data_IF_078161577967
#
_entry.id   IF_078161577967
#
_cell.length_a   1.000
_cell.length_b   1.000
_cell.length_c   1.000
_cell.angle_alpha   90.00
_cell.angle_beta   90.00
_cell.angle_gamma   90.00
#
_symmetry.space_group_name_H-M   'P 1'
#
loop_
_entity.id
_entity.type
_entity.pdbx_description
1 polymer ?
#
# COMPACT_ATOMS: atom_id res chain seq x y z
N UNK A 1 -1.88 2.93 -25.86
CA UNK A 1 -2.23 2.90 -24.15
C UNK A 1 -2.93 4.71 -23.72
N UNK A 2 -3.80 4.71 -23.55
CA UNK A 2 -4.06 5.66 -23.16
C UNK A 2 -4.44 6.16 -21.79
N UNK A 3 -4.09 7.40 -20.98
CA UNK A 3 -4.55 7.49 -20.27
C UNK A 3 -6.23 8.77 -20.45
N UNK A 4 -7.34 8.09 -19.88
CA UNK A 4 -8.65 7.79 -19.52
C UNK A 4 -9.17 9.19 -18.98
N UNK A 5 -10.44 10.12 -19.51
CA UNK A 5 -10.47 10.78 -18.41
C UNK A 5 -11.59 10.50 -17.99
N UNK A 6 -12.44 11.43 -16.99
CA UNK A 6 -13.40 10.58 -15.86
C UNK A 6 -14.83 10.53 -16.75
N UNK A 7 -14.85 10.92 -17.75
CA UNK A 7 -16.32 10.74 -18.53
C UNK A 7 -16.35 9.34 -18.97
N UNK A 8 -14.58 9.30 -19.95
CA UNK A 8 -14.22 7.73 -20.77
C UNK A 8 -14.49 6.29 -19.83
N UNK A 9 -14.00 6.50 -18.36
CA UNK A 9 -14.30 5.60 -17.04
C UNK A 9 -15.22 5.26 -16.33
N UNK A 10 -16.32 6.16 -16.72
CA UNK A 10 -17.58 5.96 -16.59
C UNK A 10 -18.57 5.62 -17.67
N UNK A 11 -18.38 6.21 -19.02
CA UNK A 11 -18.59 5.12 -20.08
C UNK A 11 -18.41 3.63 -20.41
N UNK A 12 -17.33 3.10 -20.06
CA UNK A 12 -16.52 1.96 -19.80
C UNK A 12 -17.40 1.04 -18.71
N UNK A 13 -17.12 1.90 -17.33
CA UNK A 13 -17.99 1.36 -16.65
C UNK A 13 -19.53 1.16 -16.58
N UNK A 14 -20.45 1.84 -17.13
CA UNK A 14 -21.68 2.00 -17.66
C UNK A 14 -22.34 1.06 -18.53
N UNK A 15 -20.97 0.25 -19.51
CA UNK A 15 -21.36 -0.12 -20.69
C UNK A 15 -20.98 -1.35 -20.24
N UNK A 16 -20.24 -1.91 -18.97
CA UNK A 16 -19.79 -3.17 -18.70
C UNK A 16 -21.12 -3.80 -18.09
N UNK A 17 -21.30 -4.74 -17.97
CA UNK A 17 -22.46 -5.64 -17.63
C UNK A 17 -21.45 -6.82 -16.04
N UNK A 18 -20.29 -7.23 -16.83
CA UNK A 18 -19.61 -8.11 -15.49
C UNK A 18 -18.01 -7.39 -16.02
N UNK A 19 -17.98 -7.26 -14.14
CA UNK A 19 -16.69 -6.76 -13.91
C UNK A 19 -16.06 -7.52 -13.21
N UNK A 20 -14.65 -7.81 -12.64
CA UNK A 20 -13.30 -8.21 -12.13
C UNK A 20 -12.52 -7.58 -11.44
N UNK A 21 -13.13 -7.20 -10.08
CA UNK A 21 -11.62 -6.26 -9.68
C UNK A 21 -10.79 -7.15 -9.48
N UNK A 22 -9.51 -6.74 -9.28
CA UNK A 22 -8.15 -6.88 -8.95
C UNK A 22 -7.55 -5.50 -7.98
N UNK A 23 -6.44 -5.84 -7.48
CA UNK A 23 -5.55 -5.40 -6.50
C UNK A 23 -3.90 -5.85 -6.40
N UNK A 24 -2.79 -5.31 -5.81
CA UNK A 24 -1.94 -5.48 -6.35
C UNK A 24 -1.55 -6.82 -4.84
N UNK A 25 -0.23 -7.65 -5.39
CA UNK A 25 0.11 -8.78 -4.27
C UNK A 25 0.40 -8.33 -3.56
N UNK A 26 0.24 -8.80 -1.99
CA UNK A 26 0.84 -8.24 -0.38
C UNK A 26 -0.20 -6.66 -0.62
N UNK A 27 -1.68 -6.85 -0.58
CA UNK A 27 -2.18 -5.86 -0.30
C UNK A 27 -2.19 -4.89 1.07
N UNK A 28 -2.04 -3.91 0.91
CA UNK A 28 -2.23 -3.24 2.01
C UNK A 28 -4.02 -2.11 1.85
N UNK A 29 -3.91 -1.68 3.56
CA UNK A 29 -4.92 -0.83 3.42
C UNK A 29 -5.92 0.20 2.20
N UNK A 30 -5.05 0.82 1.22
CA UNK A 30 -5.70 1.32 0.34
C UNK A 30 -5.87 0.47 -0.64
N UNK A 31 -4.91 -0.41 -1.20
CA UNK A 31 -5.99 -1.44 -1.85
C UNK A 31 -6.94 -2.46 -1.44
N UNK A 32 -7.04 -2.74 -0.38
CA UNK A 32 -8.77 -3.44 0.26
C UNK A 32 -9.61 -2.38 0.20
N UNK A 33 -9.29 -1.28 1.06
CA UNK A 33 -10.10 -0.43 1.10
C UNK A 33 -11.00 0.55 -0.39
N UNK A 34 -10.07 0.38 -1.05
CA UNK A 34 -10.23 1.29 -2.35
C UNK A 34 -11.27 -0.12 -3.53
N UNK A 35 -10.70 -1.78 -3.49
CA UNK A 35 -11.59 -2.76 -3.62
C UNK A 35 -12.81 -2.73 -2.99
N UNK A 36 -13.08 -2.69 -1.69
CA UNK A 36 -14.35 -3.14 -1.29
C UNK A 36 -15.37 -1.86 -1.39
N UNK A 37 -15.45 -0.82 -1.10
CA UNK A 37 -16.05 0.03 -1.69
C UNK A 37 -15.82 0.20 -3.42
N UNK A 38 -15.11 0.11 -4.33
CA UNK A 38 -15.53 0.07 -5.48
C UNK A 38 -16.46 -1.31 -6.47
N UNK A 39 -16.45 -2.11 -4.78
CA UNK A 39 -17.25 -3.40 -5.00
C UNK A 39 -18.64 -2.95 -5.07
N UNK A 40 -18.67 -2.23 -3.88
CA UNK A 40 -20.15 -2.14 -3.53
C UNK A 40 -20.85 -1.23 -4.49
N UNK A 41 -20.13 -0.20 -4.37
CA UNK A 41 -20.65 1.13 -5.81
C UNK A 41 -21.01 0.38 -6.59
N UNK A 42 -20.09 -0.55 -7.40
CA UNK A 42 -20.65 -1.02 -8.77
C UNK A 42 -22.03 -2.05 -9.02
N UNK A 43 -21.78 -3.08 -7.62
CA UNK A 43 -23.15 -4.06 -7.47
C UNK A 43 -24.23 -2.53 -7.38
N UNK A 44 -24.22 -1.73 -6.47
CA UNK A 44 -25.50 -0.80 -6.92
C UNK A 44 -25.77 0.09 -8.12
N UNK A 45 -25.02 0.20 -8.60
CA UNK A 45 -25.06 0.41 -10.03
C UNK A 45 -25.65 -1.16 -11.12
N UNK A 46 -26.03 -1.81 -10.17
CA UNK A 46 -26.53 -3.73 -11.38
C UNK A 46 -25.57 -4.13 -11.83
N UNK A 47 -24.42 -3.55 -11.33
CA UNK A 47 -23.24 -4.79 -12.10
C UNK A 47 -23.43 -6.10 -11.21
N UNK A 48 -22.83 -6.76 -12.28
CA UNK A 48 -22.16 -8.62 -11.67
C UNK A 48 -20.61 -8.26 -11.18
N UNK A 49 -20.56 -8.51 -9.81
CA UNK A 49 -19.02 -7.75 -9.42
C UNK A 49 -18.60 -9.28 -8.98
N UNK A 50 -17.20 -9.62 -8.87
CA UNK A 50 -16.31 -10.13 -8.76
C UNK A 50 -14.54 -9.56 -7.93
N UNK A 51 -14.58 -9.89 -6.78
CA UNK A 51 -13.03 -9.47 -6.10
C UNK A 51 -12.11 -10.55 -5.92
N UNK A 52 -11.20 -10.66 -6.71
CA UNK A 52 -10.13 -11.86 -6.95
C UNK A 52 -8.70 -10.95 -6.58
N UNK A 53 -8.28 -11.69 -5.61
CA UNK A 53 -6.76 -11.42 -5.47
C UNK A 53 -5.81 -12.29 -5.55
N UNK A 54 -4.62 -12.34 -6.20
CA UNK A 54 -3.39 -13.24 -6.01
C UNK A 54 -2.53 -13.27 -4.84
N UNK A 55 -3.08 -13.61 -3.37
CA UNK A 55 -2.35 -13.19 -2.52
C UNK A 55 -3.52 -13.38 -0.95
N UNK A 56 -2.87 -13.69 -0.02
CA UNK A 56 -2.94 -13.94 1.19
C UNK A 56 -3.84 -12.49 1.60
N UNK A 57 -5.49 -12.23 1.79
CA UNK A 57 -5.64 -11.39 2.74
C UNK A 57 -5.11 -11.21 3.63
N UNK A 58 -4.46 -9.81 4.85
CA UNK A 58 -3.87 -9.45 5.85
C UNK A 58 -5.37 -9.48 6.74
N UNK A 59 -5.13 -10.58 7.97
CA UNK A 59 -6.13 -10.43 9.27
C UNK A 59 -6.73 -9.34 9.77
N UNK A 60 -6.11 -8.12 9.68
CA UNK A 60 -6.11 -7.15 10.28
C UNK A 60 -7.24 -6.10 9.51
N UNK A 61 -7.60 -6.60 8.11
CA UNK A 61 -8.66 -5.93 7.55
C UNK A 61 -9.82 -6.91 7.38
N UNK A 62 -9.79 -7.86 8.09
CA UNK A 62 -11.30 -9.12 8.65
C UNK A 62 -12.36 -8.18 9.06
N UNK A 63 -11.72 -7.15 9.71
CA UNK A 63 -13.25 -6.39 10.33
C UNK A 63 -13.98 -5.19 9.55
N UNK A 64 -13.30 -5.39 7.99
CA UNK A 64 -13.97 -4.35 7.10
C UNK A 64 -15.48 -5.10 6.85
N UNK A 65 -16.67 -4.83 6.31
CA UNK A 65 -17.27 -5.44 5.69
C UNK A 65 -17.18 -5.96 4.67
N UNK A 66 -17.92 -6.90 3.89
CA UNK A 66 -17.41 -7.63 2.54
C UNK A 66 -15.57 -8.05 2.29
N UNK A 67 -14.78 -7.83 3.38
CA UNK A 67 -13.89 -8.79 3.34
C UNK A 67 -13.55 -10.08 2.90
N UNK A 68 -14.82 -11.10 3.17
CA UNK A 68 -14.95 -12.20 3.14
C UNK A 68 -15.29 -12.59 2.23
N UNK A 69 -15.71 -11.52 1.28
CA UNK A 69 -16.11 -11.50 -0.67
C UNK A 69 -15.01 -11.43 -1.66
N UNK A 70 -13.82 -11.25 -1.06
CA UNK A 70 -12.92 -11.79 -1.61
C UNK A 70 -12.37 -13.00 -2.16
N UNK A 71 -12.05 -12.75 -3.36
CA UNK A 71 -12.05 -15.03 -3.48
C UNK A 71 -10.38 -14.80 -3.49
N UNK A 72 -10.05 -15.80 -3.43
CA UNK A 72 -8.55 -16.44 -3.74
C UNK A 72 -8.31 -16.35 -5.28
N UNK A 73 -6.99 -16.24 -5.59
CA UNK A 73 -7.28 -16.68 -7.44
C UNK A 73 -7.67 -18.07 -7.74
N UNK A 74 -7.70 -19.07 -6.63
CA UNK A 74 -7.82 -20.16 -7.77
C UNK A 74 -8.94 -20.79 -7.88
N UNK A 75 -10.05 -19.54 -6.97
CA UNK A 75 -11.53 -19.77 -7.79
C UNK A 75 -11.95 -19.31 -9.52
N UNK A 76 -10.60 -18.55 -10.00
CA UNK A 76 -10.92 -18.57 -11.34
C UNK A 76 -10.39 -19.61 -11.97
N UNK A 77 -11.15 -19.85 -13.46
CA UNK A 77 -10.66 -20.57 -14.19
C UNK A 77 -9.78 -20.18 -14.98
N UNK A 78 -8.67 -21.08 -15.76
CA UNK A 78 -8.00 -20.36 -16.79
C UNK A 78 -8.72 -19.66 -18.16
N UNK A 79 -8.67 -18.65 -18.31
CA UNK A 79 -9.32 -17.63 -19.22
C UNK A 79 -10.83 -17.49 -18.87
N UNK A 80 -11.08 -17.31 -17.77
CA UNK A 80 -11.85 -16.37 -16.93
C UNK A 80 -12.39 -15.14 -18.41
N UNK A 81 -13.71 -15.31 -18.33
CA UNK A 81 -13.96 -13.77 -18.94
C UNK A 81 -14.70 -13.11 -18.46
N UNK A 82 -14.21 -11.43 -18.20
CA UNK A 82 -15.50 -10.70 -17.97
C UNK A 82 -15.47 -9.27 -18.72
N UNK A 83 -16.43 -8.71 -18.79
CA UNK A 83 -16.21 -6.89 -20.06
C UNK A 83 -15.54 -6.72 -19.58
N UNK A 84 -14.85 -6.07 -18.16
CA UNK A 84 -14.06 -5.15 -17.69
C UNK A 84 -13.04 -5.72 -16.51
N UNK A 85 -11.87 -6.05 -16.88
CA UNK A 85 -10.94 -6.27 -15.47
C UNK A 85 -10.47 -4.94 -15.03
N UNK A 86 -11.19 -4.59 -13.68
CA UNK A 86 -10.74 -3.19 -13.23
C UNK A 86 -9.57 -3.49 -12.16
N UNK A 87 -8.62 -2.91 -12.47
CA UNK A 87 -7.52 -2.86 -11.51
C UNK A 87 -7.50 -1.58 -10.63
N UNK A 88 -7.19 -1.67 -9.20
CA UNK A 88 -7.42 -0.91 -8.27
C UNK A 88 -5.94 -0.89 -7.48
N UNK A 89 -5.16 0.64 -7.68
CA UNK A 89 -3.82 0.27 -6.71
C UNK A 89 -2.59 -0.47 -7.10
N UNK A 90 -2.74 -0.28 -8.31
CA UNK A 90 -1.60 -0.94 -8.40
C UNK A 90 -0.63 -0.29 -9.90
N UNK A 91 0.45 0.17 -9.82
CA UNK A 91 1.37 0.45 -10.40
C UNK A 91 2.05 -0.02 -11.52
N UNK A 92 2.12 -1.14 -11.82
CA UNK A 92 2.33 -2.77 -12.96
C UNK A 92 1.53 -3.69 -12.79
N UNK A 93 1.78 -4.03 -14.34
CA UNK A 93 1.25 -5.40 -14.39
C UNK A 93 1.36 -6.80 -13.23
N UNK A 94 2.48 -6.78 -13.76
CA UNK A 94 3.50 -7.91 -12.23
C UNK A 94 2.91 -8.10 -11.16
N UNK A 95 2.47 -6.14 -10.24
CA UNK A 95 1.66 -6.93 -9.39
C UNK A 95 0.30 -6.98 -8.83
N UNK A 96 -0.22 -7.50 -9.87
CA UNK A 96 -1.23 -8.18 -9.96
C UNK A 96 -1.27 -9.64 -10.22
N UNK A 97 -0.19 -9.95 -10.03
CA UNK A 97 0.28 -11.88 -9.80
C UNK A 97 -0.71 -12.30 -11.27
N UNK A 98 -1.05 -13.74 -10.85
CA UNK A 98 -1.61 -14.43 -11.80
C UNK A 98 -3.08 -13.77 -12.65
N UNK A 99 -3.61 -12.81 -11.63
CA UNK A 99 -5.00 -12.52 -12.39
C UNK A 99 -4.72 -11.71 -13.63
N UNK A 100 -3.81 -10.89 -13.83
CA UNK A 100 -3.62 -10.49 -15.44
C UNK A 100 -3.60 -11.36 -16.22
N UNK A 101 -2.81 -12.75 -16.45
CA UNK A 101 -2.61 -13.90 -16.86
C UNK A 101 -4.03 -15.08 -16.95
N UNK A 102 -4.62 -15.19 -16.23
CA UNK A 102 -6.23 -16.07 -15.71
C UNK A 102 -7.44 -15.13 -16.85
N UNK A 103 -7.12 -14.06 -16.86
CA UNK A 103 -8.45 -13.29 -17.39
C UNK A 103 -8.48 -12.75 -18.48
N UNK A 104 -9.43 -13.13 -19.51
CA UNK A 104 -9.38 -12.66 -20.42
C UNK A 104 -10.90 -10.88 -20.66
N UNK A 105 -10.05 -10.06 -20.13
CA UNK A 105 -11.06 -9.11 -20.78
C UNK A 105 -9.99 -7.52 -20.36
N UNK A 106 -10.90 -6.61 -21.25
CA UNK A 106 -10.52 -5.34 -21.36
C UNK A 106 -9.75 -4.60 -20.16
N UNK A 107 -9.18 -4.13 -19.61
CA UNK A 107 -7.96 -3.69 -18.74
C UNK A 107 -8.01 -2.20 -18.21
N UNK A 108 -8.67 -2.07 -17.44
CA UNK A 108 -8.79 -0.82 -16.71
C UNK A 108 -7.55 -0.28 -15.23
N UNK A 109 -7.24 0.35 -15.27
CA UNK A 109 -6.68 0.81 -13.94
C UNK A 109 -6.83 2.25 -13.49
N UNK A 110 -7.32 1.80 -11.99
CA UNK A 110 -7.25 3.52 -11.30
C UNK A 110 -6.46 3.49 -10.41
N UNK A 111 -5.44 4.58 -10.75
CA UNK A 111 -4.15 4.38 -9.43
C UNK A 111 -3.88 5.97 -9.13
N UNK A 112 -2.80 6.23 -7.71
CA UNK A 112 -2.56 7.27 -7.43
C UNK A 112 -1.27 7.58 -7.65
N UNK A 113 -0.27 6.13 -8.07
CA UNK A 113 1.14 6.06 -7.80
C UNK A 113 2.07 6.65 -9.44
N UNK A 114 3.09 7.89 -9.07
CA UNK A 114 3.45 8.09 -9.78
C UNK A 114 4.61 7.50 -10.91
N UNK A 115 4.92 6.28 -10.36
CA UNK A 115 5.54 5.35 -10.90
C UNK A 115 5.10 4.16 -12.03
N UNK A 116 3.42 4.52 -11.83
CA UNK A 116 2.49 3.55 -12.84
C UNK A 116 3.45 3.33 -14.08
N UNK A 117 3.23 2.27 -14.80
CA UNK A 117 4.09 1.74 -16.68
C UNK A 117 2.74 2.00 -17.47
N UNK A 118 1.83 2.52 -16.80
CA UNK A 118 0.46 2.85 -17.80
C UNK A 118 -0.14 1.77 -18.55
N UNK A 119 0.65 0.37 -18.02
CA UNK A 119 0.37 -0.89 -19.00
C UNK A 119 -1.31 -1.42 -18.95
N UNK A 120 -2.23 -0.87 -18.28
CA UNK A 120 -3.76 -1.41 -18.58
C UNK A 120 -4.09 -0.72 -20.02
N UNK A 121 -5.18 -1.21 -20.52
CA UNK A 121 -5.71 -0.44 -21.63
C UNK A 121 -6.55 0.55 -21.16
N UNK A 122 -6.66 1.17 -20.41
CA UNK A 122 -7.33 2.36 -19.57
C UNK A 122 -6.61 2.69 -18.54
N UNK A 123 -6.15 3.78 -18.18
CA UNK A 123 -5.91 3.77 -17.01
C UNK A 123 -6.09 5.54 -16.72
N UNK A 124 -7.25 5.75 -15.26
CA UNK A 124 -7.00 6.48 -14.62
C UNK A 124 -6.53 6.88 -13.76
N UNK A 125 -5.28 7.98 -14.07
CA UNK A 125 -4.22 8.16 -12.93
C UNK A 125 -4.48 9.41 -12.27
N UNK A 126 -3.77 9.31 -10.73
CA UNK A 126 -4.39 10.86 -10.10
C UNK A 126 -3.10 10.41 -9.18
N UNK A 127 -1.74 11.03 -9.13
CA UNK A 127 -0.67 10.90 -8.57
C UNK A 127 -0.51 12.66 -7.54
N UNK A 128 -1.49 13.69 -7.71
CA UNK A 128 -2.29 14.31 -6.95
C UNK A 128 -2.97 14.13 -6.06
N UNK A 129 -3.62 12.66 -5.53
CA UNK A 129 -4.52 12.23 -4.41
C UNK A 129 -3.17 11.04 -3.83
N UNK A 130 -3.70 11.42 -2.03
CA UNK A 130 -2.93 10.73 -1.14
C UNK A 130 -3.40 9.19 -1.51
N UNK A 131 -4.34 8.73 -2.21
CA UNK A 131 -4.17 6.81 -2.10
C UNK A 131 -5.72 6.82 -3.75
N UNK A 132 -5.70 5.68 -3.58
CA UNK A 132 -6.50 4.90 -4.58
C UNK A 132 -7.60 5.05 -4.22
N UNK A 133 -7.90 5.11 -2.95
CA UNK A 133 -9.21 5.29 -2.19
C UNK A 133 -9.66 7.04 -2.10
N UNK A 134 -9.01 7.76 -2.01
CA UNK A 134 -9.23 9.06 -2.47
C UNK A 134 -9.74 9.40 -3.40
N UNK A 135 -9.50 8.41 -4.55
CA UNK A 135 -9.72 8.68 -6.19
C UNK A 135 -10.90 8.06 -5.88
N UNK A 136 -11.11 6.90 -5.66
CA UNK A 136 -12.89 5.73 -5.89
C UNK A 136 -13.38 7.08 -4.81
N UNK A 137 -13.01 7.61 -3.65
CA UNK A 137 -14.58 8.85 -2.62
C UNK A 137 -14.52 9.83 -3.95
N UNK A 138 -13.60 10.31 -4.42
CA UNK A 138 -13.95 11.53 -5.57
C UNK A 138 -14.82 10.89 -6.78
N UNK A 139 -14.70 10.44 -7.13
CA UNK A 139 -15.69 9.28 -8.05
C UNK A 139 -16.89 9.02 -8.12
N UNK A 140 -17.11 8.68 -6.48
CA UNK A 140 -18.61 8.65 -6.28
C UNK A 140 -19.24 9.80 -6.11
N UNK A 141 -18.11 10.71 -5.63
CA UNK A 141 -18.86 12.30 -5.31
C UNK A 141 -19.27 12.81 -6.66
N UNK A 142 -18.21 12.85 -8.05
CA UNK A 142 -18.37 12.96 -9.36
C UNK A 142 -19.90 12.56 -9.72
N UNK A 143 -19.86 11.28 -9.81
CA UNK A 143 -21.07 10.47 -10.32
C UNK A 143 -22.06 10.46 -9.12
N UNK A 144 -22.16 11.12 -8.61
CA UNK A 144 -23.45 11.07 -7.46
C UNK A 144 -23.25 9.79 -7.26
N UNK A 145 -22.90 9.08 -6.86
CA UNK A 145 -23.03 7.79 -6.32
C UNK A 145 -23.04 7.66 -4.68
N UNK A 146 -24.04 6.71 -3.74
CA UNK A 146 -24.47 6.98 -2.92
C UNK A 146 -22.86 6.50 -2.23
N UNK A 147 -22.17 7.21 -1.14
CA UNK A 147 -21.43 6.61 0.25
C UNK A 147 -22.04 5.69 0.86
N UNK A 148 -21.99 4.25 1.25
CA UNK A 148 -23.03 3.89 2.66
C UNK A 148 -21.29 3.51 3.67
N UNK A 149 -22.55 3.30 4.68
CA UNK A 149 -21.53 3.50 6.08
C UNK A 149 -19.89 2.70 5.72
N UNK A 150 -20.72 1.12 5.11
CA UNK A 150 -19.14 0.12 4.74
C UNK A 150 -18.47 1.08 4.12
N UNK A 151 -18.45 1.67 2.68
CA UNK A 151 -17.97 2.30 1.67
C UNK A 151 -16.96 3.50 2.24
N UNK A 152 -17.57 3.92 3.07
CA UNK A 152 -17.40 5.12 3.92
C UNK A 152 -15.94 4.55 5.14
N UNK A 153 -16.30 3.41 5.86
CA UNK A 153 -14.99 2.56 6.51
C UNK A 153 -14.26 2.19 5.62
N UNK A 154 -14.28 1.59 4.70
CA UNK A 154 -13.38 1.20 3.95
C UNK A 154 -12.80 2.02 3.26
N UNK A 155 -13.09 3.17 2.48
CA UNK A 155 -12.50 4.40 2.23
C UNK A 155 -11.54 5.66 3.01
N UNK A 156 -12.26 5.72 4.45
CA UNK A 156 -11.31 6.15 5.65
C UNK A 156 -10.30 5.50 5.47
N UNK A 157 -10.24 3.74 5.72
CA UNK A 157 -9.15 3.25 5.97
C UNK A 157 -8.05 3.50 4.64
N UNK A 158 -8.57 3.26 3.75
CA UNK A 158 -7.20 3.21 2.45
C UNK A 158 -6.98 4.43 2.63
N UNK A 159 -7.29 5.83 2.76
CA UNK A 159 -7.28 7.44 2.95
C UNK A 159 -6.31 7.28 4.03
N UNK A 160 -6.25 6.76 5.15
CA UNK A 160 -5.40 6.57 6.60
C UNK A 160 -4.35 6.16 6.75
N UNK A 161 -4.20 4.55 5.75
CA UNK A 161 -3.16 3.92 5.82
C UNK A 161 -2.33 4.35 5.20
N UNK A 162 -2.46 5.26 3.80
CA UNK A 162 -1.22 5.58 3.29
C UNK A 162 -0.92 6.80 3.00
N UNK A 163 -1.72 7.78 3.93
CA UNK A 163 -1.41 8.73 4.47
C UNK A 163 -0.57 8.96 6.17
N UNK A 164 -0.64 7.29 6.66
CA UNK A 164 -0.12 7.44 7.83
C UNK A 164 -0.80 8.36 9.15
N UNK A 165 -2.16 7.77 9.11
CA UNK A 165 -3.30 8.55 9.72
C UNK A 165 -3.17 9.84 9.68
N UNK A 166 -3.32 10.47 8.42
CA UNK A 166 -2.86 12.03 8.21
C UNK A 166 -2.09 12.46 8.84
N UNK A 167 -1.00 11.95 8.58
CA UNK A 167 0.27 13.06 9.34
C UNK A 167 1.44 12.67 7.88
N UNK A 168 1.19 12.41 6.91
CA UNK A 168 2.29 12.18 5.84
C UNK A 168 1.77 13.25 4.83
N UNK A 169 3.14 14.20 4.82
CA UNK A 169 3.24 15.25 3.64
C UNK A 169 1.91 15.23 2.29
N UNK A 170 1.48 13.90 2.04
CA UNK A 170 0.50 13.54 0.88
C UNK A 170 -0.86 14.21 1.34
N UNK A 171 -1.38 13.97 2.58
CA UNK A 171 -2.29 14.83 3.25
C UNK A 171 -2.59 16.03 2.65
N UNK A 172 -3.66 16.39 2.19
CA UNK A 172 -3.95 17.73 1.05
C UNK A 172 -5.76 17.85 2.16
N UNK A 173 -6.10 19.04 1.67
CA UNK A 173 -7.40 19.55 1.98
C UNK A 173 -8.50 18.92 1.06
N UNK A 174 -8.20 18.05 0.54
CA UNK A 174 -9.13 17.84 -0.92
C UNK A 174 -8.83 15.72 -0.23
N UNK A 175 -7.30 15.64 0.05
CA UNK A 175 -8.03 14.15 0.67
C UNK A 175 -8.89 14.62 2.21
N UNK A 176 -8.65 15.51 2.89
CA UNK A 176 -9.64 15.77 4.49
C UNK A 176 -10.84 15.95 3.98
N UNK A 177 -11.26 16.61 2.54
CA UNK A 177 -12.46 16.57 2.27
C UNK A 177 -13.20 15.02 2.16
N UNK A 178 -12.38 14.49 1.47
CA UNK A 178 -13.17 12.76 1.01
C UNK A 178 -12.96 12.13 2.20
N UNK A 179 -12.09 12.21 2.76
CA UNK A 179 -12.26 11.68 4.43
C UNK A 179 -13.35 12.28 5.12
N UNK A 180 -14.18 13.58 5.43
CA UNK A 180 -14.61 13.88 5.58
C UNK A 180 -16.32 13.50 5.55
N UNK A 181 -16.10 12.71 4.08
CA UNK A 181 -17.24 12.38 3.30
C UNK A 181 -17.76 10.97 3.61
N UNK A 182 -16.52 10.25 4.14
CA UNK A 182 -16.59 9.00 3.96
C UNK A 182 -17.13 9.01 6.21
N UNK A 183 -16.86 10.04 6.83
CA UNK A 183 -17.29 10.57 8.23
C UNK A 183 -18.89 10.73 8.33
N UNK A 184 -19.39 11.58 7.18
CA UNK A 184 -20.66 11.91 6.80
C UNK A 184 -21.26 10.74 7.00
N UNK A 185 -21.00 9.38 6.01
CA UNK A 185 -21.50 8.25 5.78
C UNK A 185 -21.40 7.37 7.03
N UNK A 186 -20.42 7.65 8.07
CA UNK A 186 -20.63 7.17 9.37
C UNK A 186 -19.61 6.23 9.35
N UNK A 187 -18.53 6.20 8.59
CA UNK A 187 -16.81 5.65 9.17
C UNK A 187 -16.50 5.94 10.27
N UNK A 188 -16.41 4.87 11.42
CA UNK A 188 -15.35 4.93 12.30
C UNK A 188 -14.37 4.94 12.83
N UNK A 189 -13.50 5.94 12.97
CA UNK A 189 -12.02 6.48 12.90
C UNK A 189 -11.49 5.59 14.24
N UNK A 190 -12.12 5.64 15.26
CA UNK A 190 -11.65 4.90 16.34
C UNK A 190 -11.75 3.37 15.85
N UNK A 191 -12.66 2.56 15.56
CA UNK A 191 -12.78 1.05 14.72
C UNK A 191 -11.24 0.47 14.14
N UNK A 192 -11.40 1.75 12.65
CA UNK A 192 -10.37 1.60 11.87
C UNK A 192 -9.00 1.58 12.43
N UNK A 193 -8.09 2.29 13.56
CA UNK A 193 -7.35 2.88 14.12
C UNK A 193 -7.42 1.91 15.15
N UNK A 194 -7.95 1.19 16.04
CA UNK A 194 -7.79 -0.02 16.36
C UNK A 194 -7.23 -1.37 16.00
N UNK A 195 -8.23 -1.37 14.78
CA UNK A 195 -8.09 -2.32 13.99
C UNK A 195 -6.77 -2.77 13.45
N UNK A 196 -5.80 -1.66 13.19
CA UNK A 196 -4.73 -1.31 12.07
C UNK A 196 -3.69 -1.31 13.00
N UNK A 197 -3.68 -0.70 14.19
CA UNK A 197 -2.49 -0.49 15.32
C UNK A 197 -2.47 -1.46 16.21
N UNK A 198 -3.49 -2.73 16.39
CA UNK A 198 -3.50 -3.44 17.00
C UNK A 198 -2.36 -4.70 16.80
N UNK A 199 -1.43 -4.38 18.05
CA UNK A 199 -0.25 -5.86 17.75
C UNK A 199 -0.56 -6.57 18.52
N UNK A 200 0.46 -8.04 18.31
CA UNK A 200 -0.25 -9.11 19.41
C UNK A 200 1.23 -8.86 20.18
N UNK A 201 0.99 -9.15 21.62
CA UNK A 201 1.68 -9.38 22.79
C UNK A 201 2.95 -10.08 22.48
N UNK A 202 3.30 -10.59 21.67
CA UNK A 202 4.58 -11.31 20.96
C UNK A 202 5.39 -10.32 20.65
N UNK A 203 4.92 -9.13 19.67
CA UNK A 203 5.21 -8.47 19.25
C UNK A 203 6.08 -6.91 20.31
N UNK A 204 5.57 -6.88 21.27
CA UNK A 204 6.28 -6.17 22.97
C UNK A 204 7.29 -7.02 22.97
N UNK A 205 7.66 -8.24 23.19
CA UNK A 205 8.66 -8.96 23.55
C UNK A 205 9.67 -8.41 22.16
N UNK A 206 9.40 -8.48 21.18
CA UNK A 206 10.09 -8.48 20.32
C UNK A 206 11.03 -7.04 19.67
N UNK A 207 9.75 -6.19 19.89
CA UNK A 207 10.55 -4.70 20.03
C UNK A 207 10.81 -4.48 21.03
N UNK A 208 11.36 -5.00 22.47
CA UNK A 208 12.27 -4.60 23.39
C UNK A 208 13.68 -5.32 22.87
N UNK A 209 13.65 -6.32 22.30
CA UNK A 209 15.13 -6.80 21.86
C UNK A 209 15.50 -6.38 20.45
N UNK A 210 14.58 -5.66 19.73
CA UNK A 210 14.64 -5.19 18.31
C UNK A 210 15.43 -3.37 19.14
N UNK A 211 15.07 -2.98 20.26
CA UNK A 211 15.04 -1.64 20.38
C UNK A 211 16.77 -2.15 20.76
N UNK A 212 17.17 -2.39 21.46
CA UNK A 212 18.45 -3.27 21.79
C UNK A 212 19.36 -3.07 20.96
N UNK A 213 19.07 -2.92 19.51
CA UNK A 213 19.94 -3.22 18.54
C UNK A 213 19.98 -1.80 17.22
N UNK A 214 19.40 -0.84 18.60
CA UNK A 214 19.14 0.63 17.64
C UNK A 214 20.73 1.28 18.07
N UNK A 215 21.65 1.57 16.83
CA UNK A 215 22.27 2.40 16.84
C UNK A 215 22.53 3.46 16.44
N UNK A 216 22.99 4.90 16.81
CA UNK A 216 23.41 6.35 16.72
C UNK A 216 24.73 6.31 15.76
N UNK A 217 24.60 7.36 14.57
CA UNK A 217 26.19 7.45 13.55
C UNK A 217 25.67 9.16 13.87
N UNK A 218 26.68 9.18 12.70
CA UNK A 218 26.67 10.92 12.05
C UNK A 218 26.44 11.84 13.23
N UNK A 219 27.55 11.56 14.80
CA UNK A 219 26.50 12.63 15.48
C UNK A 219 25.02 12.71 15.83
N UNK A 220 24.31 11.41 15.51
CA UNK A 220 23.11 11.38 15.54
C UNK A 220 22.13 11.24 14.99
N UNK A 221 22.65 11.92 13.91
CA UNK A 221 21.73 12.42 12.52
C UNK A 221 21.46 10.92 11.80
N UNK A 222 21.73 9.86 11.65
CA UNK A 222 21.51 8.72 11.49
C UNK A 222 21.45 7.73 12.49
N UNK A 223 20.22 6.74 12.47
CA UNK A 223 20.01 5.86 12.98
C UNK A 223 19.58 4.72 12.23
N UNK A 224 20.60 3.62 12.81
CA UNK A 224 20.37 1.98 12.38
C UNK A 224 19.36 1.25 12.81
N UNK A 225 19.00 0.54 12.81
CA UNK A 225 18.27 -1.44 13.46
C UNK A 225 18.27 -1.99 12.70
N UNK A 226 19.30 -3.26 13.41
CA UNK A 226 19.37 -4.23 12.80
C UNK A 226 19.11 -5.63 13.02
N UNK A 227 18.07 -6.14 12.31
CA UNK A 227 17.41 -7.52 12.34
C UNK A 227 18.13 -8.77 12.18
N UNK A 228 18.53 -8.80 13.06
CA UNK A 228 19.42 -10.11 12.56
C UNK A 228 18.49 -11.24 12.01
N UNK A 229 19.28 -12.54 11.77
CA UNK A 229 18.73 -13.79 11.52
C UNK A 229 18.04 -14.62 12.67
N UNK A 230 18.24 -14.98 13.92
CA UNK A 230 17.48 -15.43 14.92
C UNK A 230 16.09 -14.43 15.30
N UNK A 231 16.37 -13.20 14.93
CA UNK A 231 15.53 -11.65 15.41
C UNK A 231 14.63 -12.28 14.77
N UNK A 232 14.77 -11.96 12.79
CA UNK A 232 13.61 -12.38 11.96
C UNK A 232 13.41 -13.66 12.60
N UNK A 233 13.73 -14.61 12.51
CA UNK A 233 13.18 -15.69 12.69
C UNK A 233 11.91 -16.11 13.95
N UNK A 234 11.85 -15.30 14.72
CA UNK A 234 10.90 -14.88 15.70
C UNK A 234 9.56 -13.75 15.62
N UNK A 235 10.24 -12.80 14.56
CA UNK A 235 9.16 -11.52 14.02
C UNK A 235 8.35 -11.72 12.85
N UNK A 236 9.20 -12.90 11.66
CA UNK A 236 8.49 -12.74 10.76
C UNK A 236 8.97 -11.74 10.09
N UNK A 237 8.79 -11.53 8.92
CA UNK A 237 8.37 -10.51 7.81
C UNK A 237 7.41 -9.03 8.27
N UNK A 238 6.84 -9.21 9.17
CA UNK A 238 6.12 -8.51 10.31
C UNK A 238 7.44 -6.91 10.96
N UNK A 239 7.79 -6.27 10.22
CA UNK A 239 8.32 -4.94 10.63
C UNK A 239 8.57 -3.76 10.35
N UNK A 240 7.20 -3.72 9.42
CA UNK A 240 6.37 -2.11 9.66
C UNK A 240 6.18 -1.64 10.46
N UNK A 241 6.42 -0.31 10.39
CA UNK A 241 6.74 0.89 11.68
C UNK A 241 8.63 1.13 12.60
N UNK A 242 8.81 0.15 12.20
CA UNK A 242 10.15 0.18 13.17
C UNK A 242 10.71 1.40 12.14
N UNK A 243 10.77 1.31 11.06
CA UNK A 243 11.82 2.75 10.75
C UNK A 243 11.25 3.87 10.84
N UNK A 244 10.10 4.48 10.78
CA UNK A 244 8.91 5.33 10.98
C UNK A 244 9.62 5.63 12.64
N UNK A 245 9.72 4.79 13.52
CA UNK A 245 9.69 4.85 14.60
C UNK A 245 11.24 5.34 14.88
N UNK A 246 12.35 4.81 14.44
CA UNK A 246 13.87 5.74 14.68
C UNK A 246 13.89 6.69 13.97
N UNK A 247 13.21 6.77 12.23
CA UNK A 247 13.10 8.37 12.33
C UNK A 247 12.85 9.22 12.82
N UNK A 248 11.33 9.41 13.65
CA UNK A 248 11.11 9.84 14.46
C UNK A 248 11.38 10.64 15.27
N UNK A 249 12.42 9.77 16.01
CA UNK A 249 13.83 10.13 17.19
C UNK A 249 14.15 11.96 16.53
N UNK A 250 14.11 12.32 18.27
CA UNK A 250 14.93 13.99 17.41
C UNK A 250 16.05 14.52 17.08
N UNK A 251 16.11 15.22 16.39
CA UNK A 251 17.85 15.32 15.59
C UNK A 251 17.66 14.22 14.73
N UNK A 252 17.01 13.22 14.14
CA UNK A 252 17.36 12.28 12.99
C UNK A 252 16.84 12.68 12.39
N UNK A 253 17.94 12.54 11.14
CA UNK A 253 17.24 12.59 9.48
C UNK A 253 17.07 11.44 8.83
N UNK A 254 17.91 10.74 9.05
CA UNK A 254 17.87 9.13 8.18
C UNK A 254 18.16 7.67 8.91
N UNK A 255 16.74 7.41 9.13
CA UNK A 255 16.20 5.61 9.84
C UNK A 255 16.57 4.72 8.67
N UNK A 256 17.31 3.86 9.31
CA UNK A 256 17.49 2.71 8.77
C UNK A 256 17.76 1.37 9.35
N UNK A 257 16.39 0.74 8.75
CA UNK A 257 16.36 -0.64 9.36
C UNK A 257 16.86 -2.01 8.22
N UNK A 258 17.69 -2.63 8.38
CA UNK A 258 18.00 -3.70 8.33
C UNK A 258 18.11 -5.20 8.76
N UNK A 259 17.41 -5.79 7.56
CA UNK A 259 16.84 -7.01 7.73
C UNK A 259 17.49 -8.39 7.09
N UNK A 260 18.32 -9.00 7.52
CA UNK A 260 19.15 -10.26 7.46
C UNK A 260 18.06 -11.43 6.77
N UNK A 261 18.18 -11.42 5.51
CA UNK A 261 17.37 -12.57 4.88
C UNK A 261 18.19 -14.01 4.71
N UNK A 262 19.57 -13.50 4.78
CA UNK A 262 20.45 -14.94 4.71
C UNK A 262 21.51 -14.42 5.52
N UNK A 263 22.68 -15.01 5.35
CA UNK A 263 24.10 -14.98 6.80
C UNK A 263 24.76 -14.05 5.49
N UNK A 264 24.71 -14.15 4.27
CA UNK A 264 25.15 -13.10 3.51
C UNK A 264 24.26 -12.28 2.62
N UNK A 265 22.93 -12.14 2.66
CA UNK A 265 22.24 -11.05 1.83
C UNK A 265 21.70 -10.95 3.31
N UNK A 266 21.69 -8.94 3.19
CA UNK A 266 21.25 -7.83 3.95
C UNK A 266 19.47 -7.29 3.20
N UNK A 267 18.70 -7.21 3.40
CA UNK A 267 17.26 -5.85 3.10
C UNK A 267 17.43 -4.77 3.80
N UNK A 268 17.91 -3.43 3.34
CA UNK A 268 17.31 -2.28 3.78
C UNK A 268 16.64 -1.80 3.57
N UNK A 269 15.51 -1.13 4.30
CA UNK A 269 14.72 -0.07 4.42
C UNK A 269 15.00 1.42 4.71
N UNK A 270 14.85 2.27 4.11
CA UNK A 270 15.75 3.97 4.63
C UNK A 270 14.55 4.56 4.21
N UNK A 271 14.39 5.52 5.33
CA UNK A 271 13.54 6.79 5.59
C UNK A 271 14.52 8.20 5.99
N UNK A 272 13.96 9.40 5.20
CA UNK A 272 14.78 10.33 5.77
C UNK A 272 13.72 11.81 5.99
N UNK A 273 14.40 12.35 6.29
CA UNK A 273 13.89 13.56 6.50
C UNK A 273 14.47 14.93 6.19
N UNK A 274 15.55 14.86 5.42
CA UNK A 274 16.08 16.23 4.34
C UNK A 274 17.16 14.91 3.64
N UNK A 275 17.98 14.30 3.32
CA UNK A 275 18.67 13.28 2.81
C UNK A 275 17.65 12.86 1.98
N UNK A 276 18.29 12.12 0.26
CA UNK A 276 17.75 11.47 -0.32
C UNK A 276 17.76 9.92 -0.58
N UNK A 277 16.96 9.67 0.49
CA UNK A 277 16.67 7.93 0.69
C UNK A 277 16.80 7.35 -1.11
N UNK A 278 16.17 7.31 -1.75
CA UNK A 278 16.62 6.92 -3.16
C UNK A 278 17.99 6.95 -3.92
N UNK A 279 18.91 8.08 -3.01
CA UNK A 279 19.96 8.21 -4.36
C UNK A 279 20.69 7.34 -3.09
N UNK A 280 20.99 7.07 -1.75
CA UNK A 280 21.30 6.30 -0.86
C UNK A 280 20.70 4.71 -1.28
N UNK A 281 19.94 4.38 -1.51
CA UNK A 281 19.64 3.01 -2.27
C UNK A 281 20.04 2.64 -3.50
N UNK A 282 19.71 3.81 -4.31
CA UNK A 282 20.57 3.69 -5.68
C UNK A 282 22.13 3.02 -5.73
N UNK A 283 22.81 3.12 -4.80
CA UNK A 283 24.15 2.83 -4.60
C UNK A 283 24.25 1.27 -4.62
N UNK A 284 23.01 0.58 -4.10
CA UNK A 284 22.83 -0.69 -3.64
C UNK A 284 22.36 -1.21 -4.98
N UNK A 285 21.61 -0.44 -5.98
CA UNK A 285 20.68 -1.26 -7.28
C UNK A 285 19.19 -1.00 -6.72
N UNK A 286 19.03 -1.01 -5.44
CA UNK A 286 17.93 -0.21 -5.10
C UNK A 286 17.06 0.88 -5.62
N UNK A 287 16.07 1.41 -5.09
CA UNK A 287 15.40 2.26 -5.65
C UNK A 287 14.48 2.63 -4.62
N UNK A 288 13.10 3.73 -4.82
CA UNK A 288 12.13 4.31 -4.17
C UNK A 288 12.23 5.76 -4.28
N UNK A 289 11.26 6.57 -3.32
CA UNK A 289 10.99 8.03 -3.48
C UNK A 289 12.24 8.78 -2.43
N UNK A 290 12.27 9.87 -2.97
CA UNK A 290 13.24 10.69 -2.30
C UNK A 290 13.56 10.85 -0.64
N UNK A 291 12.08 10.47 0.10
CA UNK A 291 12.02 10.00 1.84
C UNK A 291 11.85 8.98 1.96
N UNK A 292 11.68 7.85 0.89
CA UNK A 292 11.85 6.06 1.28
C UNK A 292 12.30 5.46 0.48
N UNK A 293 13.13 4.57 0.66
CA UNK A 293 13.38 3.62 -0.45
C UNK A 293 13.73 2.23 0.26
N UNK A 294 14.49 1.47 -0.63
CA UNK A 294 15.07 0.31 0.14
C UNK A 294 15.75 -0.68 -1.05
N UNK A 295 16.65 -1.37 -0.61
CA UNK A 295 17.66 -2.00 -1.61
C UNK A 295 18.21 -3.16 -0.57
N UNK A 296 18.88 -4.59 -1.38
CA UNK A 296 19.00 -5.78 -1.42
C UNK A 296 20.65 -5.61 -1.27
N UNK A 297 21.35 -6.05 -0.49
CA UNK A 297 23.13 -5.71 -0.06
C UNK A 297 23.40 -7.38 -0.20
N UNK A 298 24.59 -7.62 -1.07
CA UNK A 298 25.36 -9.33 -0.92
C UNK A 298 25.94 -8.64 -0.20
N UNK A 299 25.72 -8.88 1.35
CA UNK A 299 26.87 -8.99 2.64
C UNK A 299 26.02 -8.72 4.13
N UNK A 300 26.52 -10.03 4.82
CA UNK A 300 25.69 -10.05 6.37
C UNK A 300 25.93 -8.55 6.89
N UNK A 301 24.48 -8.43 7.84
CA UNK A 301 24.45 -6.89 8.02
C UNK A 301 24.75 -6.14 9.00
N UNK A 302 25.93 -6.56 9.51
CA UNK A 302 27.01 -5.17 9.80
C UNK A 302 27.84 -4.76 8.78
N UNK A 303 28.14 -5.62 7.69
CA UNK A 303 29.09 -4.97 6.93
C UNK A 303 27.93 -4.38 6.05
N UNK A 304 26.61 -4.62 5.68
CA UNK A 304 25.69 -4.15 5.16
C UNK A 304 26.09 -2.86 5.04
N UNK A 305 25.34 -2.41 6.96
CA UNK A 305 25.21 -0.88 7.39
C UNK A 305 26.92 -0.19 7.33
N UNK A 306 27.77 -1.25 7.71
CA UNK A 306 29.31 -0.32 7.24
C UNK A 306 29.02 0.69 5.74
N UNK A 307 28.66 -0.32 4.66
CA UNK A 307 28.39 0.23 3.58
C UNK A 307 27.33 1.42 2.88
N UNK A 308 26.44 0.88 3.97
CA UNK A 308 25.23 1.98 3.83
C UNK A 308 25.60 3.28 3.95
N UNK A 309 26.32 3.27 5.46
CA UNK A 309 27.00 4.28 6.62
C UNK A 309 27.93 5.52 5.54
N UNK A 310 28.89 4.56 4.80
CA UNK A 310 29.70 5.16 4.23
C UNK A 310 29.39 5.93 3.09
N UNK A 311 28.33 5.98 2.40
CA UNK A 311 27.42 6.58 1.48
C UNK A 311 26.93 7.52 1.70
N UNK A 312 26.61 7.96 2.96
CA UNK A 312 25.82 9.05 3.89
C UNK A 312 26.60 10.08 4.09
N UNK A 313 26.74 11.64 3.35
CA UNK A 313 27.23 12.16 3.52
C UNK A 313 27.24 13.26 4.72
#
# INVERSE_FOLDING_TARGET
MAKISIDQLKTSIDTAHSILLTVHVSPDGDAIGSMLAMYEALVAQGKAVRMVVDDVIPEKFSFLPLCSKIEPIESLESGYTSDMLLILDASTFERIGEVGVRVSAPTFNIDHHISNTEFAGGLYLRPDFSSTGETVAYLCKIWNWEITQSMGQALYMAMATDTGFFKFSNTTAHTMEMAGLCLQAGAQPHVISEAIEMVEPGRIEVMKQVLDNVSFHHEGQVVSMCLTLPLMERIGDDTDGFVDMIRNIKGVDVGIVLKAKTETVTRASIRSKVRDANQIASHFGGGGHIRAAGCSIESPIHEALEQILAVID
#
